data_IF_384368843979
#
_entry.id   IF_384368843979
#
_cell.length_a   1.000
_cell.length_b   1.000
_cell.length_c   1.000
_cell.angle_alpha   90.00
_cell.angle_beta   90.00
_cell.angle_gamma   90.00
#
_symmetry.space_group_name_H-M   'P 1'
#
loop_
_entity.id
_entity.type
_entity.pdbx_description
1 polymer ?
#
# COMPACT_ATOMS: atom_id res chain seq x y z
N UNK A 1 6.73 -15.31 16.94
CA UNK A 1 6.45 -14.58 15.52
C UNK A 1 5.38 -15.53 14.39
N UNK A 2 5.19 -16.38 14.38
CA UNK A 2 4.45 -17.50 14.14
C UNK A 2 2.79 -17.11 14.62
N UNK A 3 2.50 -16.98 16.14
CA UNK A 3 1.21 -16.70 16.35
C UNK A 3 0.63 -15.45 15.61
N UNK A 4 1.46 -14.55 15.58
CA UNK A 4 0.87 -13.20 14.96
C UNK A 4 0.54 -13.35 13.40
N UNK A 5 1.50 -14.25 12.40
CA UNK A 5 0.93 -14.48 11.34
C UNK A 5 -0.58 -15.55 11.14
N UNK A 6 -0.45 -16.22 12.09
CA UNK A 6 -1.60 -17.01 12.15
C UNK A 6 -3.04 -16.21 12.40
N UNK A 7 -3.01 -15.59 13.17
CA UNK A 7 -4.15 -14.29 13.46
C UNK A 7 -4.56 -13.60 12.65
N UNK A 8 -3.27 -13.04 11.51
CA UNK A 8 -3.18 -12.14 10.76
C UNK A 8 -4.15 -12.75 9.21
N UNK A 9 -3.91 -14.15 9.00
CA UNK A 9 -4.64 -14.95 8.43
C UNK A 9 -5.92 -15.59 8.50
N UNK A 10 -5.90 -15.70 9.89
CA UNK A 10 -7.52 -16.28 10.17
C UNK A 10 -8.60 -14.85 9.90
N UNK A 11 -7.98 -13.84 10.70
CA UNK A 11 -8.39 -12.47 10.79
C UNK A 11 -8.85 -11.22 9.38
N UNK A 12 -7.83 -11.46 9.04
CA UNK A 12 -7.56 -9.96 8.27
C UNK A 12 -7.72 -10.78 6.85
N UNK A 13 -6.96 -11.57 6.15
CA UNK A 13 -6.81 -12.07 5.22
C UNK A 13 -8.33 -12.39 4.06
N UNK A 14 -9.32 -12.93 5.46
CA UNK A 14 -10.64 -12.98 4.25
C UNK A 14 -11.22 -11.43 4.36
N UNK A 15 -11.08 -10.84 4.77
CA UNK A 15 -11.69 -9.32 4.92
C UNK A 15 -11.20 -8.37 3.91
N UNK A 16 -10.01 -8.52 3.92
CA UNK A 16 -8.81 -8.93 2.67
C UNK A 16 -9.51 -8.66 1.45
N UNK A 17 -9.65 -10.54 0.87
CA UNK A 17 -10.37 -10.94 0.13
C UNK A 17 -11.44 -10.67 -0.50
N UNK A 18 -12.22 -10.28 0.51
CA UNK A 18 -13.66 -9.63 0.61
C UNK A 18 -13.58 -7.82 0.19
N UNK A 19 -12.61 -7.89 -0.14
CA UNK A 19 -12.43 -6.10 -0.64
C UNK A 19 -13.12 -5.08 0.60
N UNK A 20 -12.99 -5.46 1.28
CA UNK A 20 -13.88 -4.78 3.05
C UNK A 20 -12.41 -3.72 3.73
N UNK A 21 -11.29 -4.20 3.55
CA UNK A 21 -10.15 -3.72 4.01
C UNK A 21 -9.23 -3.18 3.21
N UNK A 22 -10.02 -1.85 2.20
CA UNK A 22 -8.61 -1.75 1.23
C UNK A 22 -7.71 -0.81 1.56
N UNK A 23 -6.62 -0.67 1.25
CA UNK A 23 -5.78 0.39 1.35
C UNK A 23 -6.21 1.69 0.55
N UNK A 24 -6.23 3.24 0.81
CA UNK A 24 -6.29 4.17 0.28
C UNK A 24 -5.39 4.64 -0.22
N UNK A 25 -5.37 4.43 -1.96
CA UNK A 25 -3.99 4.95 -2.76
C UNK A 25 -4.14 6.40 -3.52
N UNK A 26 -2.86 7.38 -2.74
CA UNK A 26 -3.27 8.55 -3.09
C UNK A 26 -2.64 8.61 -4.20
N UNK A 27 -1.75 7.67 -4.96
CA UNK A 27 -0.91 8.13 -6.18
C UNK A 27 -0.06 6.62 -6.75
N UNK A 28 0.37 6.80 -8.39
CA UNK A 28 0.80 5.26 -8.41
C UNK A 28 1.65 5.78 -9.33
N UNK A 29 3.22 5.76 -9.07
CA UNK A 29 3.98 6.10 -10.04
C UNK A 29 4.86 5.06 -10.62
N UNK A 30 5.91 5.24 -12.15
CA UNK A 30 6.48 4.07 -12.41
C UNK A 30 7.65 4.19 -11.55
N UNK A 31 8.35 3.34 -11.35
CA UNK A 31 9.70 2.91 -10.84
C UNK A 31 10.56 4.22 -11.34
N UNK A 32 10.80 4.14 -12.47
CA UNK A 32 11.33 5.68 -13.24
C UNK A 32 10.97 7.18 -12.82
N UNK A 33 9.83 7.18 -12.14
CA UNK A 33 9.91 8.10 -11.22
C UNK A 33 9.47 8.54 -9.99
N UNK A 34 9.84 7.53 -9.42
CA UNK A 34 10.89 7.59 -8.24
C UNK A 34 10.36 8.62 -7.00
N UNK A 35 11.63 9.62 -7.61
CA UNK A 35 12.14 11.03 -7.31
C UNK A 35 10.36 11.76 -7.02
N UNK A 36 9.94 11.53 -7.82
CA UNK A 36 8.37 12.80 -7.97
C UNK A 36 7.86 11.91 -7.26
N UNK A 37 7.69 10.33 -6.52
CA UNK A 37 6.85 9.74 -5.06
C UNK A 37 7.93 10.32 -4.28
N UNK A 38 9.23 10.70 -4.07
CA UNK A 38 9.70 10.63 -2.71
C UNK A 38 9.47 11.96 -2.42
N UNK A 39 9.30 13.28 -3.85
CA UNK A 39 8.76 14.67 -3.34
C UNK A 39 7.27 14.52 -2.87
N UNK A 40 6.73 14.18 -3.36
CA UNK A 40 5.10 13.84 -2.74
C UNK A 40 4.92 13.40 -1.30
N UNK A 41 5.55 12.29 -1.29
CA UNK A 41 5.86 11.86 0.51
C UNK A 41 6.47 12.70 1.06
N UNK A 42 7.53 13.59 1.10
CA UNK A 42 7.93 14.67 1.80
C UNK A 42 6.88 15.64 1.89
N UNK A 43 6.35 16.45 0.95
CA UNK A 43 5.13 17.47 0.74
C UNK A 43 4.54 16.84 2.04
N UNK A 44 4.00 15.86 2.47
CA UNK A 44 2.80 15.54 3.35
C UNK A 44 1.21 15.93 2.95
N UNK A 45 1.32 15.96 1.74
CA UNK A 45 0.27 16.38 0.47
C UNK A 45 -0.74 15.23 0.56
N UNK A 46 -0.43 13.90 0.84
CA UNK A 46 -0.52 12.71 0.19
C UNK A 46 -1.40 12.15 1.43
N UNK A 47 -2.87 11.45 1.52
CA UNK A 47 -3.61 11.00 1.80
C UNK A 47 -3.91 9.32 1.37
N UNK A 48 -3.26 8.97 2.27
CA UNK A 48 -2.83 6.83 1.91
C UNK A 48 -1.90 6.63 1.30
N UNK A 49 -1.58 5.19 0.72
CA UNK A 49 -0.22 5.10 0.17
C UNK A 49 -0.34 5.33 -0.88
N UNK A 50 1.24 5.64 -1.22
CA UNK A 50 1.83 5.85 -2.52
C UNK A 50 2.47 4.16 -3.26
N UNK A 51 2.30 4.25 -4.57
CA UNK A 51 2.79 3.05 -4.68
C UNK A 51 3.61 3.40 -5.99
N UNK A 52 4.61 2.16 -6.12
CA UNK A 52 6.06 2.35 -7.55
C UNK A 52 5.64 1.10 -7.92
N UNK A 53 4.78 1.24 -9.19
CA UNK A 53 4.71 0.08 -10.10
C UNK A 53 6.22 -0.22 -11.02
N UNK A 54 6.80 -1.39 -10.64
CA UNK A 54 7.69 -2.63 -11.30
C UNK A 54 7.20 -3.09 -12.57
N UNK A 55 6.19 -2.87 -13.35
CA UNK A 55 6.06 -3.61 -14.81
C UNK A 55 5.97 -2.54 -15.58
N UNK A 56 6.27 -2.55 -16.94
CA UNK A 56 6.93 -1.43 -17.74
C UNK A 56 5.13 -1.48 -18.60
#
# INVERSE_FOLDING_TARGET
>A
KAAIVARLREKVWPVLAQGRCLPVIHAVFPLAQVVDAHRLMESSKHIGKIMLTVKE
#
